data_IF_609419578899
#
_entry.id   IF_609419578899
#
_cell.length_a   1.000
_cell.length_b   1.000
_cell.length_c   1.000
_cell.angle_alpha   90.00
_cell.angle_beta   90.00
_cell.angle_gamma   90.00
#
_symmetry.space_group_name_H-M   'P 1'
#
loop_
_entity.id
_entity.type
_entity.pdbx_description
1 polymer ?
#
# COMPACT_ATOMS: atom_id res chain seq x y z
N UNK A 1 22.93 -21.99 -14.83
CA UNK A 1 21.79 -22.73 -15.32
C UNK A 1 21.10 -21.18 -16.72
N UNK A 2 21.06 -21.57 -17.45
CA UNK A 2 20.47 -20.71 -18.25
C UNK A 2 19.27 -19.89 -17.92
N UNK A 3 19.31 -18.43 -18.72
CA UNK A 3 18.12 -17.77 -17.70
C UNK A 3 16.22 -18.46 -18.30
N UNK A 4 17.10 -18.08 -19.71
CA UNK A 4 15.55 -19.35 -20.14
C UNK A 4 15.28 -20.33 -19.58
N UNK A 5 16.07 -21.48 -19.24
CA UNK A 5 16.15 -22.76 -18.65
C UNK A 5 15.27 -22.63 -17.40
N UNK A 6 15.68 -21.96 -16.57
CA UNK A 6 15.27 -21.14 -15.22
C UNK A 6 13.25 -20.68 -15.74
N UNK A 7 13.40 -20.24 -16.85
CA UNK A 7 11.66 -20.02 -16.59
C UNK A 7 11.09 -21.26 -17.53
N UNK A 8 11.52 -21.73 -18.27
CA UNK A 8 10.90 -22.67 -18.47
C UNK A 8 10.80 -23.68 -17.86
N UNK A 9 11.64 -24.27 -16.69
CA UNK A 9 11.18 -25.63 -15.22
C UNK A 9 10.19 -24.86 -14.64
N UNK A 10 9.67 -23.13 -14.66
CA UNK A 10 8.64 -22.43 -13.92
C UNK A 10 7.64 -23.15 -14.68
N UNK A 11 6.97 -22.70 -16.06
CA UNK A 11 6.11 -22.64 -17.07
C UNK A 11 6.06 -24.17 -16.88
N UNK A 12 6.30 -25.48 -17.03
CA UNK A 12 6.31 -26.37 -17.20
C UNK A 12 6.09 -27.34 -15.71
N UNK A 13 7.13 -26.84 -14.78
CA UNK A 13 6.91 -27.91 -13.41
C UNK A 13 6.98 -26.64 -12.00
N UNK A 14 6.59 -26.05 -12.34
CA UNK A 14 6.26 -24.71 -11.30
C UNK A 14 7.53 -24.59 -10.77
N UNK A 15 8.74 -24.92 -11.21
CA UNK A 15 9.76 -24.66 -10.14
C UNK A 15 10.34 -23.40 -9.96
N UNK A 16 10.19 -22.58 -8.58
CA UNK A 16 10.26 -21.38 -8.25
C UNK A 16 11.82 -21.04 -8.13
N UNK A 17 12.48 -21.59 -9.22
CA UNK A 17 14.11 -21.21 -8.89
C UNK A 17 14.14 -20.66 -9.46
N UNK A 18 13.86 -19.90 -10.52
CA UNK A 18 13.68 -18.38 -11.04
C UNK A 18 12.98 -17.04 -10.29
N UNK A 19 12.15 -17.43 -10.06
CA UNK A 19 10.98 -16.37 -8.60
C UNK A 19 12.61 -16.32 -7.50
N UNK A 20 12.63 -17.23 -6.74
CA UNK A 20 13.91 -17.05 -5.88
C UNK A 20 14.84 -16.04 -6.16
N UNK A 21 15.62 -16.93 -7.34
CA UNK A 21 16.82 -16.03 -7.61
C UNK A 21 16.80 -14.54 -8.17
N UNK A 22 15.46 -14.22 -8.48
CA UNK A 22 15.30 -12.86 -8.79
C UNK A 22 15.03 -11.91 -7.70
N UNK A 23 13.87 -12.54 -6.99
CA UNK A 23 13.66 -11.84 -5.18
C UNK A 23 14.99 -12.01 -4.50
N UNK A 24 15.54 -12.51 -4.54
CA UNK A 24 17.10 -12.64 -3.60
C UNK A 24 18.10 -11.74 -3.89
N UNK A 25 18.17 -11.46 -5.71
CA UNK A 25 19.06 -10.51 -6.36
C UNK A 25 18.70 -8.77 -5.74
N UNK A 26 17.23 -8.70 -5.81
CA UNK A 26 16.28 -7.88 -5.51
C UNK A 26 17.35 -7.30 -3.69
N UNK A 27 17.28 -8.24 -2.75
CA UNK A 27 17.71 -8.12 -1.56
C UNK A 27 18.97 -7.96 -1.16
N UNK A 28 19.58 -8.37 -1.89
CA UNK A 28 21.62 -8.62 -2.00
C UNK A 28 22.04 -7.89 -2.52
N UNK A 29 21.80 -7.63 -4.14
CA UNK A 29 22.77 -6.68 -4.91
C UNK A 29 22.67 -5.31 -4.78
N UNK A 30 23.61 -4.52 -4.56
CA UNK A 30 23.44 -3.15 -4.42
C UNK A 30 23.58 -2.29 -5.75
N UNK A 31 22.28 -1.80 -6.34
CA UNK A 31 22.36 -1.68 -7.79
C UNK A 31 23.06 -0.08 -7.94
N UNK A 32 22.21 0.95 -6.48
CA UNK A 32 22.98 1.68 -6.36
C UNK A 32 24.10 2.25 -6.70
N UNK A 33 25.14 1.36 -5.95
CA UNK A 33 26.80 1.57 -6.07
C UNK A 33 27.26 0.99 -6.98
N UNK A 34 26.37 0.31 -7.93
CA UNK A 34 26.87 -0.23 -9.42
C UNK A 34 27.87 1.45 -10.43
N UNK A 35 29.00 0.85 -10.88
CA UNK A 35 29.39 1.72 -11.42
C UNK A 35 29.48 2.62 -12.48
N UNK A 36 28.71 1.39 -13.29
CA UNK A 36 28.03 1.52 -14.90
C UNK A 36 26.93 2.09 -14.45
N UNK A 37 25.94 2.77 -13.51
CA UNK A 37 25.34 3.35 -13.30
C UNK A 37 25.14 4.97 -13.65
N UNK A 38 24.22 4.93 -15.08
CA UNK A 38 24.30 6.63 -14.96
C UNK A 38 22.92 7.52 -15.32
N UNK A 39 22.90 8.72 -15.21
CA UNK A 39 22.12 9.18 -15.54
C UNK A 39 21.64 9.91 -17.26
N UNK A 40 20.67 9.20 -17.80
CA UNK A 40 20.98 9.85 -19.16
C UNK A 40 20.03 10.95 -19.40
N UNK A 41 19.41 11.58 -18.63
CA UNK A 41 19.16 12.65 -18.69
C UNK A 41 18.39 13.51 -17.29
N UNK A 42 18.72 14.72 -17.05
CA UNK A 42 18.44 15.08 -15.78
C UNK A 42 16.96 15.26 -15.38
N UNK A 43 15.81 15.32 -16.78
CA UNK A 43 15.04 15.78 -16.72
C UNK A 43 14.24 14.74 -16.31
N UNK A 44 14.54 13.60 -16.91
CA UNK A 44 13.07 12.62 -17.25
C UNK A 44 13.81 11.25 -16.29
N UNK A 45 15.06 11.38 -15.24
CA UNK A 45 15.03 10.87 -14.14
C UNK A 45 15.44 9.16 -15.28
N UNK A 46 15.79 9.41 -16.15
CA UNK A 46 16.31 7.65 -16.94
C UNK A 46 17.57 7.63 -16.51
N UNK A 47 17.38 6.33 -16.25
CA UNK A 47 18.78 5.55 -15.82
C UNK A 47 19.51 4.55 -16.46
N UNK A 48 20.72 4.77 -16.92
CA UNK A 48 20.96 3.18 -17.81
C UNK A 48 22.35 2.52 -16.55
N UNK A 49 21.78 1.17 -16.59
CA UNK A 49 22.95 0.50 -15.81
C UNK A 49 23.32 -1.02 -16.77
N UNK A 50 24.11 -1.43 -16.63
CA UNK A 50 24.96 -2.77 -16.86
C UNK A 50 24.73 -3.64 -16.30
N UNK A 51 24.26 -4.56 -16.22
CA UNK A 51 24.28 -5.38 -15.58
C UNK A 51 24.58 -7.38 -16.11
N UNK A 52 24.95 -8.13 -15.46
CA UNK A 52 25.86 -8.64 -15.92
C UNK A 52 24.50 -9.87 -16.66
N UNK A 53 23.55 -10.26 -16.03
CA UNK A 53 22.39 -11.14 -16.05
C UNK A 53 20.99 -10.34 -16.42
N UNK A 54 20.26 -11.09 -17.33
CA UNK A 54 18.69 -10.51 -17.72
C UNK A 54 17.68 -10.56 -16.29
N UNK A 55 18.02 -11.75 -15.60
CA UNK A 55 17.18 -11.22 -14.36
C UNK A 55 17.78 -10.15 -13.47
N UNK A 56 18.44 -9.88 -13.71
CA UNK A 56 19.26 -8.46 -11.99
C UNK A 56 18.55 -7.32 -13.01
N UNK A 57 18.02 -7.05 -13.98
CA UNK A 57 17.41 -6.37 -14.53
C UNK A 57 15.96 -5.95 -14.13
N UNK A 58 15.41 -7.05 -13.95
CA UNK A 58 14.07 -7.65 -13.13
C UNK A 58 14.02 -6.97 -12.17
N UNK A 59 15.10 -7.87 -11.22
CA UNK A 59 16.07 -7.43 -10.21
C UNK A 59 15.95 -5.72 -9.42
N UNK A 60 16.47 -5.15 -10.31
CA UNK A 60 16.86 -4.07 -10.10
C UNK A 60 15.24 -3.14 -10.19
N UNK A 61 14.57 -3.29 -11.06
CA UNK A 61 13.45 -2.85 -11.51
C UNK A 61 12.11 -2.77 -10.53
N UNK A 62 11.76 -4.34 -9.86
CA UNK A 62 11.61 -4.60 -8.34
C UNK A 62 11.95 -3.29 -7.13
N UNK A 63 13.49 -3.73 -7.08
CA UNK A 63 14.13 -3.13 -5.89
C UNK A 63 13.71 -1.20 -5.83
N UNK A 64 13.57 -0.69 -7.24
CA UNK A 64 13.27 0.69 -8.25
C UNK A 64 11.66 1.13 -7.21
N UNK A 65 10.94 -0.09 -8.06
CA UNK A 65 9.56 0.39 -7.29
C UNK A 65 9.67 0.36 -5.63
N UNK A 66 9.95 -0.49 -5.21
CA UNK A 66 10.04 -0.88 -3.43
C UNK A 66 10.29 0.58 -3.02
N UNK A 67 11.89 1.31 -3.75
CA UNK A 67 12.63 2.29 -2.95
C UNK A 67 11.76 3.45 -3.27
N UNK A 68 10.97 3.18 -4.25
CA UNK A 68 9.65 4.25 -4.62
C UNK A 68 8.64 4.60 -3.74
N UNK A 69 8.28 3.63 -3.51
CA UNK A 69 6.82 3.18 -2.55
C UNK A 69 7.25 3.51 -1.14
N UNK A 70 8.40 2.91 -0.90
CA UNK A 70 8.97 3.05 0.64
C UNK A 70 9.16 4.99 0.80
N UNK A 71 9.87 5.29 -0.16
CA UNK A 71 10.04 7.13 -0.07
C UNK A 71 8.64 7.60 0.09
N UNK A 72 7.39 7.05 -0.05
CA UNK A 72 6.13 7.37 0.39
C UNK A 72 5.89 7.33 1.91
N UNK A 73 6.16 6.57 2.53
CA UNK A 73 6.24 6.49 4.09
C UNK A 73 7.10 8.16 4.51
N UNK A 74 7.39 8.89 3.73
CA UNK A 74 7.78 9.97 4.10
C UNK A 74 6.69 10.99 4.76
N UNK A 75 5.27 10.75 4.70
CA UNK A 75 4.37 11.37 5.30
C UNK A 75 4.59 11.38 6.97
N UNK A 76 4.83 10.19 7.38
CA UNK A 76 4.92 9.76 8.49
C UNK A 76 6.00 10.53 9.34
N UNK A 77 7.42 11.48 8.51
CA UNK A 77 8.12 12.00 9.03
C UNK A 77 7.46 13.65 9.00
N UNK A 78 6.21 14.00 8.26
CA UNK A 78 6.11 15.47 8.20
C UNK A 78 6.09 15.81 9.19
N UNK A 79 5.56 15.61 10.27
CA UNK A 79 5.19 16.53 11.94
C UNK A 79 6.62 16.81 12.49
N UNK A 80 7.75 16.59 11.61
CA UNK A 80 9.14 16.41 11.99
C UNK A 80 10.02 17.72 11.85
N UNK A 81 9.03 18.14 10.30
CA UNK A 81 9.54 19.22 9.33
C UNK A 81 10.11 20.51 10.44
N UNK A 82 9.85 20.40 11.94
CA UNK A 82 10.26 21.58 12.55
C UNK A 82 10.98 20.84 13.80
N UNK A 83 10.86 19.78 13.92
CA UNK A 83 11.78 19.14 15.06
C UNK A 83 12.72 18.96 15.03
N UNK A 84 13.54 18.98 13.89
CA UNK A 84 14.81 18.35 13.28
C UNK A 84 15.89 19.85 12.79
N UNK A 85 15.41 20.69 13.00
CA UNK A 85 15.59 22.26 12.98
C UNK A 85 16.32 22.42 14.53
N UNK A 86 14.89 22.09 15.13
CA UNK A 86 15.16 22.64 16.82
C UNK A 86 15.97 21.48 17.14
N UNK A 87 15.66 20.44 17.31
CA UNK A 87 17.04 19.63 17.58
C UNK A 87 18.65 20.05 17.29
N UNK A 88 18.73 20.39 16.20
CA UNK A 88 20.00 21.07 15.73
C UNK A 88 20.49 21.89 16.90
N UNK A 89 19.60 22.99 16.46
CA UNK A 89 19.70 24.24 17.65
C UNK A 89 19.86 23.99 19.15
N UNK A 90 19.20 22.84 19.84
CA UNK A 90 19.49 22.67 21.06
C UNK A 90 20.95 21.50 20.93
N UNK A 91 21.51 21.29 20.26
CA UNK A 91 22.63 20.55 19.41
C UNK A 91 23.85 21.61 19.92
N UNK A 92 23.26 22.78 18.96
CA UNK A 92 24.62 23.70 18.95
C UNK A 92 24.05 24.39 20.07
N UNK A 93 23.36 24.52 21.03
CA UNK A 93 23.72 24.88 22.77
C UNK A 93 24.70 24.26 23.21
N UNK A 94 24.17 22.44 23.05
CA UNK A 94 25.23 21.86 23.95
C UNK A 94 26.54 21.95 23.63
N UNK A 95 26.71 22.23 22.57
CA UNK A 95 28.24 22.22 21.89
C UNK A 95 29.42 23.47 22.07
N UNK A 96 28.21 24.78 21.96
CA UNK A 96 29.03 25.98 21.70
C UNK A 96 28.15 26.61 23.31
N UNK A 97 27.38 26.95 23.83
CA UNK A 97 27.43 27.25 25.38
C UNK A 97 27.36 26.82 26.36
N UNK A 98 27.35 25.23 26.49
CA UNK A 98 27.50 24.77 27.80
C UNK A 98 28.60 23.37 27.30
N UNK A 99 29.60 23.44 26.39
CA UNK A 99 30.33 23.33 25.77
C UNK A 99 30.68 21.58 25.99
N UNK A 100 29.35 20.69 25.45
CA UNK A 100 29.46 19.22 26.17
C UNK A 100 29.94 18.84 24.48
N UNK A 101 30.96 17.77 25.07
CA UNK A 101 31.88 17.24 23.77
C UNK A 101 31.22 16.16 22.80
N UNK A 102 30.28 16.65 21.81
CA UNK A 102 29.48 15.34 21.08
C UNK A 102 30.54 15.10 20.15
N UNK A 103 31.14 13.83 19.70
CA UNK A 103 31.56 13.04 19.66
C UNK A 103 31.20 12.61 17.97
N UNK A 104 30.29 13.47 17.65
CA UNK A 104 30.07 13.28 15.67
C UNK A 104 30.90 14.68 15.40
N UNK A 105 30.71 14.66 13.58
CA UNK A 105 31.07 15.53 12.98
C UNK A 105 30.21 16.44 12.42
N UNK A 106 29.96 17.81 12.56
CA UNK A 106 28.90 18.53 12.33
C UNK A 106 29.36 18.76 10.39
N UNK A 107 27.65 18.06 9.59
CA UNK A 107 27.27 18.18 8.86
C UNK A 107 27.46 19.77 8.00
N UNK A 108 27.53 20.75 9.03
CA UNK A 108 27.39 22.05 8.50
C UNK A 108 27.72 22.78 9.98
N UNK A 109 28.75 23.56 10.48
CA UNK A 109 29.29 24.73 11.33
C UNK A 109 29.70 26.06 11.35
N UNK A 110 29.05 26.53 11.39
CA UNK A 110 29.55 28.36 11.63
C UNK A 110 30.04 28.43 13.25
N UNK A 111 30.33 29.84 13.58
CA UNK A 111 30.84 30.55 15.00
C UNK A 111 29.20 30.38 15.97
N UNK A 112 27.99 30.31 15.48
CA UNK A 112 26.58 30.19 16.47
C UNK A 112 25.94 28.99 16.24
N UNK A 113 26.22 28.24 14.78
CA UNK A 113 24.94 27.27 14.44
C UNK A 113 26.09 25.97 14.04
N UNK A 114 26.06 24.76 14.75
CA UNK A 114 26.23 23.43 14.62
C UNK A 114 25.18 22.22 14.01
N UNK A 115 25.00 21.84 12.80
CA UNK A 115 24.48 21.41 11.83
C UNK A 115 25.23 19.81 12.22
N UNK A 116 24.15 19.30 12.99
CA UNK A 116 24.25 17.53 12.92
C UNK A 116 23.29 17.04 11.80
N UNK A 117 24.06 15.56 11.33
CA UNK A 117 23.18 14.52 11.04
C UNK A 117 22.28 13.57 12.13
N UNK A 118 21.02 14.07 11.77
CA UNK A 118 19.93 13.10 13.24
C UNK A 118 19.89 11.69 12.62
N UNK A 119 21.05 10.83 13.28
CA UNK A 119 20.95 9.83 12.81
C UNK A 119 20.70 8.26 14.18
N UNK A 120 20.92 7.76 13.91
CA UNK A 120 20.07 6.68 15.14
C UNK A 120 21.58 6.68 16.37
N UNK A 121 22.79 7.18 15.81
CA UNK A 121 23.97 6.50 16.44
C UNK A 121 23.68 8.04 17.40
N UNK A 122 23.48 9.08 16.96
CA UNK A 122 23.27 9.96 17.48
C UNK A 122 22.44 10.37 18.33
N UNK A 123 21.09 10.02 18.54
CA UNK A 123 19.43 9.57 19.26
C UNK A 123 20.77 8.82 20.35
N UNK A 124 21.00 7.66 20.06
CA UNK A 124 21.58 6.37 21.61
C UNK A 124 22.62 7.08 22.07
N UNK A 125 23.41 7.98 21.79
CA UNK A 125 24.49 8.87 22.02
C UNK A 125 23.74 9.76 23.17
N UNK A 126 22.47 10.38 22.59
CA UNK A 126 21.71 11.79 23.57
C UNK A 126 21.47 11.00 24.51
N UNK A 127 20.63 9.77 24.53
CA UNK A 127 20.21 9.38 25.54
C UNK A 127 20.91 8.55 26.50
N UNK A 128 22.07 8.02 26.55
CA UNK A 128 23.25 7.74 27.43
C UNK A 128 23.56 8.61 27.63
N UNK A 129 23.70 9.87 27.40
CA UNK A 129 24.89 11.33 28.23
C UNK A 129 23.41 12.02 28.99
N UNK A 130 22.08 11.57 28.68
CA UNK A 130 20.81 12.16 29.08
C UNK A 130 21.09 13.07 30.46
N UNK A 131 21.52 12.22 31.96
CA UNK A 131 22.04 12.50 32.72
C UNK A 131 23.15 14.17 32.62
N UNK A 132 24.16 13.62 32.09
CA UNK A 132 25.26 14.61 32.08
C UNK A 132 24.53 16.13 30.99
N UNK A 133 23.62 15.58 29.93
CA UNK A 133 22.70 16.77 29.33
C UNK A 133 22.24 18.17 30.50
N UNK A 134 21.42 17.24 31.13
CA UNK A 134 20.48 17.43 32.16
C UNK A 134 20.88 18.51 33.13
N UNK A 135 22.40 18.08 33.65
CA UNK A 135 22.95 19.03 34.47
C UNK A 135 23.64 20.05 34.04
N UNK A 136 24.17 19.93 32.99
CA UNK A 136 25.21 21.04 32.12
C UNK A 136 23.75 21.88 31.51
N UNK A 137 22.48 21.66 31.35
CA UNK A 137 21.44 22.65 31.40
C UNK A 137 20.63 23.21 32.43
N UNK A 138 21.10 23.01 33.24
CA UNK A 138 20.56 23.34 34.83
C UNK A 138 21.27 24.17 35.39
N UNK A 139 22.66 23.68 35.24
CA UNK A 139 24.06 24.49 35.80
C UNK A 139 24.39 25.87 34.71
N UNK A 140 23.99 25.82 33.34
CA UNK A 140 24.16 26.81 32.82
C UNK A 140 22.95 28.08 32.72
N UNK A 141 21.79 27.41 33.37
CA UNK A 141 20.95 28.45 33.43
C UNK A 141 19.47 28.17 32.49
N UNK A 142 19.53 26.81 32.12
CA UNK A 142 18.49 26.68 30.34
C UNK A 142 17.61 25.51 31.35
N UNK A 143 17.38 25.68 32.45
CA UNK A 143 16.26 24.49 32.94
C UNK A 143 15.18 24.55 32.16
N UNK A 144 14.47 25.44 31.55
CA UNK A 144 13.22 25.60 30.96
C UNK A 144 13.45 24.55 29.67
N UNK A 145 14.52 25.24 28.72
CA UNK A 145 15.13 24.19 27.16
C UNK A 145 15.12 23.15 27.28
N UNK A 146 15.62 22.74 28.66
CA UNK A 146 15.51 21.17 28.71
C UNK A 146 14.91 20.62 28.41
N UNK A 147 13.68 20.89 29.01
CA UNK A 147 12.15 19.98 29.29
C UNK A 147 12.26 20.37 27.43
N UNK A 148 12.29 21.64 26.82
CA UNK A 148 11.62 21.19 25.37
C UNK A 148 12.90 20.65 24.42
N UNK A 149 13.86 20.57 24.62
CA UNK A 149 14.57 19.52 23.81
C UNK A 149 14.45 18.50 24.43
N UNK A 150 14.47 17.91 25.78
CA UNK A 150 13.64 16.42 26.00
C UNK A 150 12.56 16.37 25.20
N UNK A 151 11.35 17.24 24.92
CA UNK A 151 10.01 16.85 24.09
C UNK A 151 10.41 16.58 22.59
N UNK A 152 11.33 17.36 22.40
CA UNK A 152 11.83 17.65 20.95
C UNK A 152 12.19 16.66 20.48
N UNK A 153 13.15 15.82 21.25
CA UNK A 153 14.08 14.40 21.32
C UNK A 153 13.20 12.95 21.04
N UNK A 154 12.29 12.98 21.86
CA UNK A 154 10.97 12.20 22.21
C UNK A 154 10.17 11.91 21.26
N UNK A 155 9.84 13.12 20.68
CA UNK A 155 8.92 13.21 19.18
C UNK A 155 9.80 13.18 18.22
N UNK A 156 11.00 13.22 18.14
CA UNK A 156 11.80 12.59 16.75
C UNK A 156 11.88 10.93 16.72
N UNK A 157 12.06 10.30 18.17
CA UNK A 157 12.46 8.99 18.22
C UNK A 157 11.24 8.47 17.89
N UNK A 158 10.06 8.66 18.55
CA UNK A 158 8.71 8.16 18.44
C UNK A 158 8.49 7.94 16.66
N UNK A 159 8.58 9.15 16.37
CA UNK A 159 7.84 9.66 14.71
C UNK A 159 9.16 8.17 13.60
N UNK A 160 10.50 8.59 14.65
CA UNK A 160 11.35 7.59 13.34
C UNK A 160 11.32 6.29 13.94
N UNK A 161 10.68 5.98 15.11
CA UNK A 161 10.15 4.05 15.34
C UNK A 161 8.95 4.05 14.41
N UNK A 162 8.14 4.81 14.27
CA UNK A 162 6.48 4.76 13.54
C UNK A 162 7.15 4.54 12.61
N UNK A 163 8.06 5.60 11.71
CA UNK A 163 8.63 5.75 10.35
C UNK A 163 9.06 3.94 10.20
N UNK A 164 10.24 3.71 10.77
CA UNK A 164 10.68 2.12 10.45
C UNK A 164 9.76 0.93 10.51
N UNK A 165 8.75 1.11 11.26
CA UNK A 165 7.68 0.09 11.30
C UNK A 165 6.80 0.09 10.15
N UNK A 166 6.48 1.01 9.61
CA UNK A 166 5.76 1.98 8.22
C UNK A 166 6.61 1.34 7.58
N UNK A 167 8.28 1.80 7.01
CA UNK A 167 8.07 1.28 6.28
C UNK A 167 9.06 -0.33 6.36
N UNK A 168 9.07 -0.86 6.70
CA UNK A 168 9.19 -2.15 6.92
C UNK A 168 7.98 -3.00 6.67
N UNK A 169 6.99 -2.21 7.16
CA UNK A 169 5.64 -3.03 6.31
C UNK A 169 5.13 -2.75 5.07
N UNK A 170 5.54 -1.40 4.27
CA UNK A 170 5.49 -1.52 2.76
C UNK A 170 6.44 -2.12 2.42
N UNK A 171 7.76 -2.29 2.72
CA UNK A 171 8.59 -3.34 2.45
C UNK A 171 8.02 -4.98 2.24
N UNK A 172 7.44 -5.28 3.14
CA UNK A 172 7.06 -6.48 2.92
C UNK A 172 5.89 -6.79 2.53
N UNK A 173 5.02 -5.38 2.35
CA UNK A 173 3.66 -5.72 1.10
C UNK A 173 3.86 -5.43 0.12
N UNK A 174 4.85 -4.79 -0.21
CA UNK A 174 5.59 -4.24 -1.50
C UNK A 174 6.17 -5.67 -1.96
N UNK A 175 6.91 -6.31 -1.43
CA UNK A 175 7.78 -7.39 -1.84
C UNK A 175 6.80 -8.94 -1.90
N UNK A 176 5.76 -9.28 -1.17
CA UNK A 176 4.57 -10.01 -1.75
C UNK A 176 3.87 -10.11 -2.56
N UNK A 177 3.41 -8.62 -3.07
CA UNK A 177 2.50 -8.50 -4.07
C UNK A 177 3.23 -8.23 -5.39
N UNK A 178 4.60 -7.82 -5.20
CA UNK A 178 5.51 -8.18 -6.27
C UNK A 178 6.09 -9.71 -6.79
N UNK A 179 5.93 -10.35 -5.84
CA UNK A 179 6.38 -12.00 -6.23
C UNK A 179 5.17 -12.29 -6.74
N UNK A 180 4.03 -12.33 -6.30
CA UNK A 180 2.74 -13.12 -6.95
C UNK A 180 2.83 -12.08 -8.55
N UNK A 181 2.99 -11.02 -8.75
CA UNK A 181 3.07 -10.58 -10.05
C UNK A 181 3.86 -11.34 -11.09
N UNK A 182 5.45 -11.41 -10.34
CA UNK A 182 6.30 -12.01 -10.82
C UNK A 182 5.77 -13.58 -11.71
N UNK A 183 5.34 -14.18 -10.59
CA UNK A 183 5.13 -15.48 -10.96
C UNK A 183 3.45 -15.48 -12.10
N UNK A 184 2.97 -14.66 -11.94
CA UNK A 184 1.75 -14.54 -12.85
C UNK A 184 2.23 -14.65 -14.43
N UNK A 185 3.56 -13.13 -14.43
CA UNK A 185 4.34 -12.62 -15.60
C UNK A 185 4.86 -14.03 -16.13
N UNK A 186 5.66 -14.52 -15.06
CA UNK A 186 6.66 -15.55 -15.99
C UNK A 186 5.66 -16.62 -16.35
N UNK A 187 4.73 -17.21 -16.30
CA UNK A 187 3.92 -18.00 -16.61
C UNK A 187 3.52 -18.13 -18.16
N UNK A 188 3.40 -16.49 -18.59
CA UNK A 188 2.64 -16.36 -19.72
C UNK A 188 4.08 -15.85 -20.64
N UNK A 189 5.45 -15.92 -20.58
CA UNK A 189 6.57 -15.73 -21.31
C UNK A 189 6.84 -16.26 -22.57
N UNK A 190 6.94 -15.78 -23.64
CA UNK A 190 7.35 -16.64 -24.66
C UNK A 190 8.70 -16.46 -24.92
N UNK A 191 8.90 -17.84 -24.77
CA UNK A 191 10.47 -18.39 -24.53
C UNK A 191 11.47 -18.42 -25.69
N UNK A 192 10.77 -18.17 -26.98
CA UNK A 192 11.54 -18.19 -28.14
C UNK A 192 11.90 -16.56 -28.44
N UNK A 193 11.88 -15.85 -27.68
CA UNK A 193 11.89 -14.32 -28.12
C UNK A 193 13.52 -14.15 -27.46
N UNK A 194 14.24 -13.20 -27.65
CA UNK A 194 15.28 -13.05 -26.93
C UNK A 194 15.39 -12.64 -25.60
N UNK A 195 16.15 -12.57 -24.74
CA UNK A 195 16.81 -12.95 -23.21
C UNK A 195 16.35 -11.34 -22.52
N UNK A 196 16.71 -10.12 -23.70
CA UNK A 196 16.27 -8.72 -23.73
C UNK A 196 14.86 -8.49 -23.85
N UNK A 197 14.51 -9.18 -25.26
CA UNK A 197 12.72 -8.81 -25.35
C UNK A 197 11.87 -9.05 -24.12
N UNK A 198 12.45 -10.43 -23.44
CA UNK A 198 11.69 -10.87 -22.67
C UNK A 198 11.68 -10.28 -20.85
N UNK A 199 12.84 -9.81 -20.68
CA UNK A 199 13.00 -8.91 -19.82
C UNK A 199 11.84 -7.61 -19.84
N UNK A 200 12.32 -6.87 -20.73
CA UNK A 200 11.51 -6.00 -21.58
C UNK A 200 10.39 -6.25 -21.40
N UNK A 201 9.57 -7.39 -21.52
CA UNK A 201 8.20 -7.62 -21.52
C UNK A 201 7.68 -7.84 -19.86
N UNK A 202 8.49 -9.00 -18.99
CA UNK A 202 8.13 -9.11 -17.59
C UNK A 202 8.07 -7.51 -17.15
N UNK A 203 8.94 -6.90 -17.36
CA UNK A 203 9.33 -5.34 -17.08
C UNK A 203 8.34 -4.18 -16.89
N UNK A 204 6.96 -4.61 -18.26
CA UNK A 204 6.43 -3.90 -18.89
C UNK A 204 5.02 -4.36 -18.13
N UNK A 205 4.74 -5.64 -17.80
CA UNK A 205 3.60 -6.77 -17.03
C UNK A 205 3.43 -6.14 -15.99
N UNK A 206 4.62 -6.41 -15.21
CA UNK A 206 5.11 -6.44 -13.72
C UNK A 206 4.00 -5.52 -12.93
N UNK A 207 4.50 -4.50 -13.56
CA UNK A 207 4.19 -3.24 -12.77
C UNK A 207 1.97 -3.15 -13.17
N UNK A 208 1.70 -3.62 -13.90
CA UNK A 208 0.17 -3.71 -14.44
C UNK A 208 -0.41 -5.10 -13.07
N UNK A 209 0.31 -5.45 -12.85
CA UNK A 209 -0.19 -7.03 -12.35
C UNK A 209 0.44 -6.92 -10.64
N UNK A 210 1.38 -6.19 -10.36
CA UNK A 210 1.13 -5.89 -9.38
C UNK A 210 0.25 -4.59 -8.81
N UNK A 211 0.00 -3.12 -9.37
CA UNK A 211 -0.99 -2.93 -8.92
C UNK A 211 -2.41 -3.79 -9.07
N UNK A 212 -2.46 -4.34 -9.99
CA UNK A 212 -3.79 -5.75 -9.67
C UNK A 212 -3.22 -6.28 -8.31
N UNK A 213 -2.50 -6.77 -8.06
CA UNK A 213 -2.41 -7.78 -6.59
C UNK A 213 -2.66 -6.55 -5.71
N UNK A 214 -2.01 -5.06 -5.43
CA UNK A 214 -1.78 -4.56 -4.30
C UNK A 214 -3.35 -3.90 -4.05
N UNK A 215 -4.03 -3.55 -5.14
CA UNK A 215 -5.46 -3.44 -5.23
C UNK A 215 -6.28 -4.25 -4.63
N UNK A 216 -6.13 -5.88 -4.92
CA UNK A 216 -6.55 -6.82 -4.57
C UNK A 216 -6.42 -6.83 -2.92
N UNK A 217 -5.30 -6.91 -2.51
CA UNK A 217 -4.83 -6.47 -1.13
C UNK A 217 -5.79 -5.40 -0.25
N UNK A 218 -5.83 -4.25 -0.60
CA UNK A 218 -6.56 -2.99 -0.76
C UNK A 218 -8.11 -3.32 -0.53
N UNK A 219 -8.39 -4.61 -0.53
CA UNK A 219 -10.10 -4.85 -1.09
C UNK A 219 -10.66 -4.05 -2.66
N UNK A 220 -9.47 -3.13 -3.34
CA UNK A 220 -10.74 -2.49 -4.60
C UNK A 220 -10.86 -3.61 -5.42
N UNK A 221 -11.97 -3.32 -6.48
CA UNK A 221 -12.56 -4.53 -7.43
C UNK A 221 -12.63 -3.74 -8.52
N UNK A 222 -11.95 -4.36 -9.56
CA UNK A 222 -11.89 -3.29 -11.20
C UNK A 222 -13.55 -3.80 -11.66
N UNK A 223 -14.36 -2.76 -11.99
CA UNK A 223 -15.72 -2.80 -12.22
C UNK A 223 -15.19 -1.61 -13.66
N UNK A 224 -16.12 -2.66 -15.13
CA UNK A 224 -15.80 -2.41 -16.56
C UNK A 224 -17.03 -2.12 -16.89
N UNK A 225 -17.16 -1.00 -17.45
CA UNK A 225 -18.63 -0.33 -17.97
C UNK A 225 -18.26 0.28 -18.91
N UNK A 226 -18.55 0.12 -20.23
CA UNK A 226 -18.99 1.27 -21.43
C UNK A 226 -17.97 1.35 -22.19
N UNK A 227 -16.73 0.60 -21.91
CA UNK A 227 -15.41 0.90 -22.12
C UNK A 227 -14.85 1.06 -21.15
N UNK A 228 -14.57 2.36 -20.10
CA UNK A 228 -13.89 2.59 -19.10
C UNK A 228 -13.57 1.47 -17.79
N UNK A 229 -12.36 1.64 -17.10
CA UNK A 229 -12.37 0.95 -16.37
C UNK A 229 -12.20 1.49 -14.83
N UNK A 230 -13.04 1.44 -13.71
CA UNK A 230 -12.52 1.48 -12.09
C UNK A 230 -11.80 1.02 -11.47
N UNK A 231 -11.19 1.38 -10.74
CA UNK A 231 -10.72 0.17 -9.79
C UNK A 231 -11.82 1.36 -8.31
N UNK A 232 -12.36 0.68 -7.71
CA UNK A 232 -13.38 1.03 -6.18
C UNK A 232 -13.41 0.35 -5.19
N UNK A 233 -12.99 0.61 -3.93
CA UNK A 233 -13.19 0.06 -2.90
C UNK A 233 -14.56 -0.04 -2.66
N UNK A 234 -15.71 -1.57 -2.51
CA UNK A 234 -16.63 -2.17 -2.67
C UNK A 234 -17.52 -1.84 -1.51
N UNK A 235 -18.64 -1.29 -0.81
CA UNK A 235 -19.14 -1.61 0.56
C UNK A 235 -20.70 -1.67 0.56
N UNK A 236 -21.12 -2.24 1.31
CA UNK A 236 -22.60 -2.83 1.50
C UNK A 236 -22.89 -1.44 2.06
N UNK A 237 -23.89 -1.04 1.67
CA UNK A 237 -25.18 -0.10 1.71
C UNK A 237 -25.81 -0.94 2.67
N UNK A 238 -27.34 -0.30 2.95
CA UNK A 238 -28.07 -0.85 3.51
C UNK A 238 -28.48 -2.53 3.01
N UNK A 239 -29.11 -3.64 3.96
CA UNK A 239 -29.84 -4.36 3.53
C UNK A 239 -30.51 -4.42 2.32
N UNK A 240 -31.31 -3.61 1.98
CA UNK A 240 -31.91 -3.44 1.35
C UNK A 240 -31.64 -3.06 0.31
N UNK A 241 -30.78 -1.75 0.08
CA UNK A 241 -30.23 -1.10 -0.93
C UNK A 241 -28.98 -2.09 -1.46
N UNK A 242 -28.94 -3.27 -0.95
CA UNK A 242 -27.97 -3.83 -1.52
C UNK A 242 -28.60 -4.96 -2.39
N UNK A 243 -29.88 -5.29 -1.95
CA UNK A 243 -30.90 -6.35 -2.78
C UNK A 243 -31.19 -5.53 -3.46
N UNK A 244 -31.89 -4.31 -3.66
CA UNK A 244 -32.82 -3.48 -4.47
C UNK A 244 -31.78 -2.51 -5.38
N UNK A 245 -31.12 -2.15 -5.26
CA UNK A 245 -30.13 -1.30 -6.20
C UNK A 245 -30.26 0.36 -5.61
N UNK A 246 -31.18 0.67 -4.56
CA UNK A 246 -31.50 1.94 -4.09
C UNK A 246 -31.86 1.33 -2.74
N UNK A 247 -32.01 2.90 -1.80
CA UNK A 247 -32.30 2.96 -0.11
C UNK A 247 -34.04 3.03 -0.46
N UNK A 248 -34.43 2.37 0.51
CA UNK A 248 -36.17 2.39 0.27
C UNK A 248 -36.39 2.37 2.17
N UNK A 249 -37.19 3.50 2.17
CA UNK A 249 -37.56 3.93 3.88
C UNK A 249 -38.33 2.22 3.76
N UNK A 250 -38.63 1.77 5.05
CA UNK A 250 -39.14 0.67 5.36
C UNK A 250 -40.27 0.91 5.68
N UNK A 251 -41.06 1.95 5.93
CA UNK A 251 -42.80 2.93 5.67
C UNK A 251 -43.66 2.62 4.57
N UNK A 252 -42.08 2.75 3.39
CA UNK A 252 -43.28 2.62 1.76
C UNK A 252 -42.53 0.79 1.44
N UNK A 253 -42.02 0.48 1.75
CA UNK A 253 -41.79 -1.07 1.50
C UNK A 253 -43.11 -1.69 1.99
N UNK A 254 -43.87 -1.30 3.32
CA UNK A 254 -44.94 -1.55 4.13
C UNK A 254 -46.18 -2.00 3.40
N UNK A 255 -46.01 -0.31 2.68
CA UNK A 255 -47.29 -0.15 2.07
C UNK A 255 -47.48 -0.49 0.64
N UNK A 256 -46.05 -0.42 0.07
CA UNK A 256 -46.46 -0.83 -1.64
C UNK A 256 -45.90 -2.29 -1.94
N UNK A 257 -45.74 -3.40 -1.14
CA UNK A 257 -45.51 -4.84 -1.33
C UNK A 257 -46.84 -5.46 -1.02
N UNK A 258 -47.21 -6.62 -1.79
CA UNK A 258 -48.02 -7.68 -1.15
C UNK A 258 -47.34 -8.55 -0.53
N UNK A 259 -47.99 -9.19 0.38
CA UNK A 259 -47.96 -9.95 1.49
C UNK A 259 -46.50 -10.79 0.67
N UNK A 260 -46.75 -11.87 -0.61
CA UNK A 260 -46.07 -12.67 -1.30
C UNK A 260 -44.56 -11.84 -1.51
N UNK A 261 -44.66 -10.74 -2.07
CA UNK A 261 -43.82 -9.97 -2.27
C UNK A 261 -42.86 -9.69 -1.00
N UNK A 262 -43.73 -8.99 0.15
CA UNK A 262 -42.73 -8.69 1.72
C UNK A 262 -42.39 -9.88 2.05
N UNK A 263 -42.52 -11.29 2.07
CA UNK A 263 -41.91 -11.68 2.23
C UNK A 263 -40.86 -12.84 1.78
N UNK A 264 -40.81 -12.75 0.11
CA UNK A 264 -39.44 -12.73 -0.30
C UNK A 264 -38.47 -12.08 -0.29
N UNK A 265 -38.76 -10.60 -0.10
CA UNK A 265 -38.02 -9.30 0.28
C UNK A 265 -37.15 -9.77 1.60
N UNK A 266 -38.03 -9.91 2.50
CA UNK A 266 -37.46 -10.44 4.01
C UNK A 266 -36.95 -11.94 3.91
N UNK A 267 -36.68 -12.83 2.84
CA UNK A 267 -35.77 -13.66 3.80
C UNK A 267 -34.58 -13.24 2.74
N UNK A 268 -34.79 -12.08 1.94
CA UNK A 268 -33.14 -11.82 0.94
C UNK A 268 -32.55 -10.83 2.08
N UNK A 269 -33.54 -10.01 2.60
CA UNK A 269 -32.92 -9.14 3.51
C UNK A 269 -32.48 -9.51 4.85
N UNK A 270 -32.86 -11.07 5.70
CA UNK A 270 -32.45 -11.32 6.92
C UNK A 270 -31.10 -12.11 6.42
N UNK A 271 -30.87 -13.12 4.51
CA UNK A 271 -29.70 -13.20 4.81
C UNK A 271 -28.68 -12.51 4.09
N UNK A 272 -28.76 -11.11 3.40
CA UNK A 272 -28.30 -9.82 3.59
C UNK A 272 -27.49 -9.03 4.47
N UNK A 273 -28.11 -9.13 5.72
CA UNK A 273 -28.00 -9.04 6.98
C UNK A 273 -27.08 -9.56 7.97
N UNK A 274 -27.32 -11.25 7.37
CA UNK A 274 -25.86 -12.26 7.45
C UNK A 274 -24.77 -11.71 6.97
N UNK A 275 -25.08 -11.79 5.74
CA UNK A 275 -23.89 -11.33 4.72
C UNK A 275 -22.72 -10.58 4.87
N UNK A 276 -23.46 -8.80 5.17
CA UNK A 276 -23.02 -7.89 5.98
C UNK A 276 -22.26 -8.08 7.01
N UNK A 277 -23.02 -8.80 8.21
CA UNK A 277 -22.26 -8.83 9.34
C UNK A 277 -21.13 -9.96 9.01
N UNK A 278 -21.03 -10.77 8.29
CA UNK A 278 -20.31 -11.94 8.12
C UNK A 278 -19.36 -11.53 7.21
N UNK A 279 -19.36 -9.90 6.59
CA UNK A 279 -18.36 -9.77 5.32
C UNK A 279 -18.40 -10.07 4.13
N UNK A 280 -19.62 -11.43 3.98
CA UNK A 280 -19.45 -12.44 2.66
C UNK A 280 -20.28 -11.84 1.36
N UNK A 281 -19.29 -11.22 0.21
CA UNK A 281 -19.44 -10.91 -0.84
C UNK A 281 -19.46 -11.44 -2.05
N UNK A 282 -19.39 -12.83 -2.56
CA UNK A 282 -19.22 -13.92 -3.41
C UNK A 282 -20.50 -13.66 -4.06
N UNK A 283 -21.77 -13.34 -3.30
CA UNK A 283 -23.08 -13.48 -3.69
C UNK A 283 -23.59 -11.78 -4.41
N UNK A 284 -22.36 -11.21 -4.74
CA UNK A 284 -23.05 -9.72 -5.03
C UNK A 284 -22.35 -8.99 -6.06
N UNK A 285 -22.54 -8.54 -7.21
CA UNK A 285 -21.77 -7.73 -8.30
C UNK A 285 -21.40 -6.14 -7.48
N UNK A 286 -20.94 -5.65 -7.73
CA UNK A 286 -20.23 -3.79 -7.38
C UNK A 286 -20.63 -3.04 -8.63
N UNK A 287 -21.40 -2.20 -8.54
CA UNK A 287 -21.85 -0.90 -9.05
C UNK A 287 -20.52 0.12 -9.13
N UNK A 288 -21.01 1.01 -10.23
CA UNK A 288 -19.88 2.55 -10.41
C UNK A 288 -19.75 3.30 -9.28
N UNK A 289 -20.70 2.99 -8.52
CA UNK A 289 -20.57 4.10 -7.39
C UNK A 289 -20.03 3.09 -6.10
N UNK A 290 -19.21 1.74 -6.51
CA UNK A 290 -18.44 1.01 -5.12
C UNK A 290 -19.79 0.35 -4.00
N UNK A 291 -21.04 0.07 -4.41
CA UNK A 291 -21.81 -0.65 -3.67
C UNK A 291 -22.01 -2.22 -4.17
N UNK A 292 -22.38 -2.87 -3.18
CA UNK A 292 -22.81 -4.32 -3.40
C UNK A 292 -24.06 -4.40 -3.89
N UNK A 293 -24.42 -5.24 -4.72
CA UNK A 293 -25.69 -5.51 -5.22
C UNK A 293 -25.78 -7.16 -5.44
N UNK A 294 -26.94 -7.78 -4.89
CA UNK A 294 -27.02 -9.37 -5.12
C UNK A 294 -27.61 -9.52 -6.52
N UNK A 295 -26.81 -10.46 -7.11
CA UNK A 295 -26.87 -11.01 -8.15
C UNK A 295 -28.52 -12.22 -8.03
N UNK A 296 -28.78 -12.12 -9.44
CA UNK A 296 -30.01 -12.51 -9.46
C UNK A 296 -29.97 -14.35 -8.96
N UNK A 297 -28.73 -14.75 -9.76
CA UNK A 297 -28.22 -16.11 -9.35
C UNK A 297 -28.37 -16.26 -7.38
N UNK A 298 -27.81 -15.66 -6.65
CA UNK A 298 -27.69 -15.64 -5.45
C UNK A 298 -29.29 -15.67 -4.91
N UNK A 299 -29.88 -14.30 -5.13
CA UNK A 299 -31.11 -14.44 -4.76
C UNK A 299 -32.54 -15.88 -5.16
N UNK A 300 -32.06 -16.33 -6.18
CA UNK A 300 -32.77 -17.47 -6.55
C UNK A 300 -32.26 -18.52 -5.65
N UNK A 301 -30.84 -18.68 -5.37
CA UNK A 301 -30.51 -19.78 -4.56
C UNK A 301 -31.29 -19.66 -2.89
N UNK A 302 -31.12 -18.28 -2.60
CA UNK A 302 -31.51 -17.78 -1.16
C UNK A 302 -33.51 -18.17 -1.15
N UNK A 303 -33.85 -17.72 -1.59
CA UNK A 303 -35.36 -17.95 -1.97
C UNK A 303 -35.79 -19.18 -2.23
N UNK A 304 -34.95 -20.11 -2.84
CA UNK A 304 -35.46 -21.76 -3.53
C UNK A 304 -36.23 -21.75 -4.44
N UNK A 305 -36.01 -20.95 -4.68
CA UNK A 305 -37.08 -20.34 -6.28
C UNK A 305 -36.00 -20.92 -7.73
N UNK A 306 -36.81 -20.65 -8.95
CA UNK A 306 -36.25 -20.77 -10.09
C UNK A 306 -35.37 -19.31 -10.52
N UNK A 307 -34.22 -19.41 -11.11
CA UNK A 307 -33.86 -18.01 -11.43
C UNK A 307 -34.70 -17.23 -12.22
N UNK A 308 -35.70 -17.36 -12.71
CA UNK A 308 -36.18 -16.48 -13.43
C UNK A 308 -37.73 -16.04 -12.97
N UNK A 309 -37.74 -16.87 -11.70
CA UNK A 309 -39.03 -16.15 -10.65
C UNK A 309 -38.92 -15.78 -9.84
N UNK A 310 -37.80 -15.61 -9.34
CA UNK A 310 -36.84 -14.45 -8.68
C UNK A 310 -36.01 -13.29 -9.35
N UNK A 311 -35.69 -13.56 -10.29
CA UNK A 311 -35.28 -12.08 -11.15
C UNK A 311 -36.65 -11.50 -11.34
N UNK A 312 -37.86 -12.03 -11.76
CA UNK A 312 -39.16 -11.27 -12.29
C UNK A 312 -39.51 -10.97 -11.19
N UNK A 313 -39.47 -11.54 -10.12
CA UNK A 313 -40.36 -11.09 -8.62
C UNK A 313 -39.10 -9.78 -8.29
N UNK A 314 -37.82 -9.49 -8.01
CA UNK A 314 -37.09 -8.66 -7.78
C UNK A 314 -37.27 -7.96 -8.67
N UNK A 315 -37.59 -7.93 -10.38
CA UNK A 315 -37.98 -6.59 -11.01
C UNK A 315 -39.13 -6.14 -11.22
N UNK A 316 -39.96 -6.72 -10.43
CA UNK A 316 -41.33 -6.66 -10.26
C UNK A 316 -41.18 -5.31 -8.85
N UNK A 317 -40.70 -5.64 -8.12
CA UNK A 317 -40.69 -5.04 -6.71
C UNK A 317 -39.60 -3.66 -6.99
N UNK A 318 -38.05 -3.80 -7.77
CA UNK A 318 -37.63 -2.61 -8.50
C UNK A 318 -38.24 -1.48 -8.96
N UNK A 319 -39.26 -2.12 -9.83
CA UNK A 319 -40.00 -1.10 -10.80
C UNK A 319 -41.00 -0.63 -9.85
N UNK A 320 -41.67 -0.76 -8.90
CA UNK A 320 -42.93 -0.11 -8.11
C UNK A 320 -42.08 1.14 -7.32
N UNK A 321 -40.37 1.24 -6.86
CA UNK A 321 -39.79 1.88 -6.20
C UNK A 321 -38.69 2.97 -7.59
N UNK A 322 -38.55 2.64 -8.37
CA UNK A 322 -38.03 3.00 -9.73
C UNK A 322 -38.34 4.75 -9.82
N UNK A 323 -39.71 4.43 -9.63
CA UNK A 323 -39.84 6.23 -9.65
C UNK A 323 -39.70 7.46 -8.79
N UNK A 324 -39.09 6.73 -7.65
CA UNK A 324 -38.98 7.28 -6.12
C UNK A 324 -37.30 8.29 -6.24
N UNK A 325 -36.88 8.24 -7.66
CA UNK A 325 -35.34 8.79 -7.38
C UNK A 325 -35.82 10.31 -6.96
N UNK A 326 -35.20 10.72 -6.08
CA UNK A 326 -35.18 11.99 -5.92
C UNK A 326 -34.22 12.25 -6.20
#
# INVERSE_FOLDING_TARGET
MQFKELIRAYQEGGDLSIVKCIMDDVETIDFMENPTRKYIASETRNVSVELSEPRQYIAYRIKAIREMAVKHAWYVRQPLKYSYPELNRYLSIMAIDLNIDIPFEPVEFDRYLYTYEINAELMAWLRKEENTIEERFIDGGFGHDYKWYLHVLTLIEKTEVEAVKEEARIRTEVMEDMEKALKHVLKYVDLERSEQEIVKYVNASLMTRYYGEQSKRNGFRRVRRGGDDWMIKPQFASPIASILGMDVPPSKLAKSLTERQSEFLRKLTDKAEEDIRENRNEGYSVTREGRFIMKGAYAAQVSGLSYEVAKRRLTRIKNKFRNFRL
#
